data_IF_824866662917
#
_entry.id   IF_824866662917
#
_cell.length_a   1.000
_cell.length_b   1.000
_cell.length_c   1.000
_cell.angle_alpha   90.00
_cell.angle_beta   90.00
_cell.angle_gamma   90.00
#
_symmetry.space_group_name_H-M   'P 1'
#
loop_
_entity.id
_entity.type
_entity.pdbx_description
1 polymer ?
#
# COMPACT_ATOMS: atom_id res chain seq x y z
N UNK A 1 26.50 -4.23 -12.56
CA UNK A 1 24.62 -4.90 -12.66
C UNK A 1 24.18 -3.36 -13.71
N UNK A 2 24.07 -3.83 -14.60
CA UNK A 2 23.69 -3.09 -15.79
C UNK A 2 22.10 -2.40 -15.87
N UNK A 3 21.48 -1.58 -15.14
CA UNK A 3 19.87 -1.20 -15.38
C UNK A 3 19.58 -0.91 -16.36
N UNK A 4 18.54 -1.73 -17.07
CA UNK A 4 17.92 -2.19 -18.11
C UNK A 4 16.89 -0.66 -18.43
N UNK A 5 16.93 -0.20 -17.32
CA UNK A 5 15.76 1.55 -17.30
C UNK A 5 16.98 2.34 -16.91
N UNK A 6 17.95 3.25 -17.43
CA UNK A 6 18.65 4.59 -16.57
C UNK A 6 17.69 5.44 -15.88
N UNK A 7 16.80 5.47 -16.29
CA UNK A 7 15.53 6.32 -15.67
C UNK A 7 14.66 6.18 -15.28
N UNK A 8 14.23 4.90 -14.60
CA UNK A 8 12.86 4.64 -13.96
C UNK A 8 13.05 4.34 -12.14
N UNK A 9 12.28 5.14 -11.95
CA UNK A 9 12.43 5.55 -10.14
C UNK A 9 11.22 4.36 -9.98
N UNK A 10 12.02 3.86 -8.85
CA UNK A 10 11.24 3.03 -8.01
C UNK A 10 10.60 3.85 -6.38
N UNK A 11 9.67 3.33 -5.84
CA UNK A 11 9.43 3.44 -4.95
C UNK A 11 9.26 2.31 -4.25
N UNK A 12 9.81 2.15 -3.01
CA UNK A 12 9.59 1.46 -1.83
C UNK A 12 8.76 1.22 -0.62
N UNK A 13 7.76 0.51 -0.61
CA UNK A 13 6.40 0.69 0.07
C UNK A 13 6.00 -0.59 0.95
N UNK A 14 5.78 -0.12 2.10
CA UNK A 14 6.25 -0.98 3.88
C UNK A 14 4.79 -1.38 3.64
N UNK A 15 4.00 -2.57 3.61
CA UNK A 15 2.60 -2.30 3.57
C UNK A 15 2.62 -3.57 5.19
N UNK A 16 1.35 -3.62 5.74
CA UNK A 16 0.99 -4.42 7.16
C UNK A 16 1.75 -5.66 7.31
N UNK A 17 1.56 -6.34 8.15
CA UNK A 17 2.78 -7.71 8.43
C UNK A 17 3.72 -7.69 7.71
N UNK A 18 4.47 -6.50 8.18
CA UNK A 18 6.16 -6.71 7.65
C UNK A 18 6.57 -6.44 6.16
N UNK A 19 5.23 -6.77 5.55
CA UNK A 19 5.42 -6.95 3.53
C UNK A 19 5.84 -5.61 3.43
N UNK A 20 6.61 -6.32 2.12
CA UNK A 20 7.10 -5.07 0.93
C UNK A 20 6.42 -5.58 -0.40
N UNK A 21 6.53 -3.64 -1.29
CA UNK A 21 6.27 -4.03 -2.38
C UNK A 21 7.34 -2.69 -3.27
N UNK A 22 7.61 -3.13 -4.19
CA UNK A 22 8.33 -1.80 -5.18
C UNK A 22 7.31 -1.82 -6.34
N UNK A 23 6.98 -0.40 -6.47
CA UNK A 23 6.27 -0.15 -7.58
C UNK A 23 7.18 0.73 -8.17
N UNK A 24 7.02 0.84 -9.97
CA UNK A 24 7.75 1.85 -10.37
C UNK A 24 6.81 3.55 -10.29
N UNK A 25 7.54 4.28 -10.18
CA UNK A 25 6.85 5.88 -10.65
C UNK A 25 6.51 6.22 -11.82
N UNK A 26 5.11 6.43 -12.23
CA UNK A 26 4.77 6.95 -13.15
C UNK A 26 4.16 8.24 -12.98
N UNK A 27 4.41 9.61 -13.57
CA UNK A 27 3.91 10.78 -13.74
C UNK A 27 2.18 10.41 -13.83
N UNK A 28 1.85 11.26 -13.35
CA UNK A 28 0.31 11.43 -13.26
C UNK A 28 -0.64 10.25 -12.95
N UNK A 29 0.05 9.33 -12.30
CA UNK A 29 -0.12 8.21 -11.01
C UNK A 29 -0.48 8.84 -9.43
N UNK A 30 -1.79 8.58 -9.76
CA UNK A 30 -1.67 8.66 -7.63
C UNK A 30 -1.36 7.41 -7.12
N UNK A 31 -1.04 7.58 -5.28
CA UNK A 31 -0.26 6.63 -4.77
C UNK A 31 -1.94 5.53 -4.54
N UNK A 32 -2.82 5.94 -4.78
CA UNK A 32 -3.56 4.97 -4.68
C UNK A 32 -4.23 3.92 -5.89
N UNK A 33 -3.91 4.98 -7.01
CA UNK A 33 -3.40 3.50 -8.50
C UNK A 33 -2.76 2.61 -8.01
N UNK A 34 -1.10 3.39 -7.99
CA UNK A 34 0.34 2.80 -7.88
C UNK A 34 -0.02 1.65 -7.33
N UNK A 35 -0.70 1.78 -5.59
CA UNK A 35 -1.05 0.74 -4.81
C UNK A 35 -2.00 -0.23 -5.10
N UNK A 36 -2.70 0.03 -5.58
CA UNK A 36 -4.33 -0.82 -6.22
C UNK A 36 -3.82 -2.53 -6.17
N UNK A 37 -3.01 -2.72 -6.80
CA UNK A 37 -2.90 -3.78 -6.83
C UNK A 37 -2.37 -4.48 -5.54
N UNK A 38 -0.97 -4.00 -5.12
CA UNK A 38 -0.70 -4.24 -3.52
C UNK A 38 -1.56 -4.39 -2.68
N UNK A 39 -2.35 -3.29 -2.31
CA UNK A 39 -3.55 -3.35 -1.52
C UNK A 39 -4.91 -4.64 -1.97
N UNK A 40 -5.17 -4.68 -3.33
CA UNK A 40 -6.04 -5.67 -3.48
C UNK A 40 -5.55 -7.48 -3.13
N UNK A 41 -4.17 -7.95 -3.17
CA UNK A 41 -3.83 -8.97 -3.01
C UNK A 41 -3.79 -9.48 -1.39
N UNK A 42 -3.71 -8.27 -0.91
CA UNK A 42 -3.79 -8.11 0.78
C UNK A 42 -5.14 -7.88 1.38
N UNK A 43 -6.22 -7.97 0.49
CA UNK A 43 -7.80 -7.65 1.27
C UNK A 43 -7.61 -6.16 1.66
N UNK A 44 -6.68 -5.12 1.33
CA UNK A 44 -6.48 -4.01 1.65
C UNK A 44 -7.60 -2.52 1.16
N UNK A 45 -7.89 -1.66 1.71
CA UNK A 45 -8.83 -0.43 1.19
C UNK A 45 -8.35 0.79 1.61
N UNK A 46 -8.20 1.93 0.69
CA UNK A 46 -7.69 3.34 1.50
C UNK A 46 -8.35 3.54 2.21
N UNK A 47 -9.95 3.38 2.42
CA UNK A 47 -10.94 3.76 3.80
C UNK A 47 -10.30 3.34 5.36
N UNK A 48 -9.20 2.23 5.21
CA UNK A 48 -9.03 1.72 6.38
C UNK A 48 -7.79 1.67 6.67
N UNK A 49 -6.55 2.80 5.58
CA UNK A 49 -5.45 2.47 5.74
C UNK A 49 -4.82 3.72 5.47
N UNK A 50 -3.80 4.64 6.08
CA UNK A 50 -3.29 5.66 6.19
C UNK A 50 -1.56 5.42 5.06
N UNK A 51 -1.38 6.38 4.80
CA UNK A 51 -0.01 6.35 3.78
C UNK A 51 0.97 7.58 4.67
N UNK A 52 2.27 6.89 5.03
CA UNK A 52 3.37 8.48 5.58
C UNK A 52 4.21 7.97 4.92
N UNK A 53 5.23 9.00 4.90
CA UNK A 53 6.85 8.62 4.62
C UNK A 53 7.44 7.88 5.63
N UNK A 54 8.14 7.00 5.37
CA UNK A 54 8.87 5.95 6.25
C UNK A 54 10.27 7.58 7.07
N UNK A 55 10.78 8.05 6.21
CA UNK A 55 11.43 9.45 6.99
C UNK A 55 11.09 9.89 8.00
N UNK A 56 10.17 10.78 7.51
CA UNK A 56 9.37 11.60 8.10
C UNK A 56 8.24 11.37 9.06
N UNK A 57 7.77 10.31 8.23
CA UNK A 57 6.26 9.96 9.14
C UNK A 57 4.82 10.94 9.22
N UNK A 58 5.05 11.75 7.99
CA UNK A 58 4.46 12.44 7.38
C UNK A 58 3.70 12.00 6.64
N UNK A 59 2.61 12.45 6.63
CA UNK A 59 0.84 11.76 6.09
C UNK A 59 1.07 12.63 4.68
N UNK A 60 0.53 10.90 3.71
CA UNK A 60 0.94 11.14 2.33
C UNK A 60 -0.85 10.98 1.92
N UNK A 61 -1.28 12.28 0.70
CA UNK A 61 -2.77 11.93 0.79
C UNK A 61 -2.68 10.92 -0.66
N UNK A 62 -3.89 10.38 -0.42
CA UNK A 62 -4.22 9.05 -1.57
C UNK A 62 -4.12 9.28 -2.49
N UNK A 63 -4.49 10.40 -3.01
CA UNK A 63 -4.78 11.13 -4.27
C UNK A 63 -3.91 12.18 -5.04
N UNK A 64 -2.57 12.22 -4.54
CA UNK A 64 -1.27 12.78 -4.34
C UNK A 64 -0.51 11.95 -5.18
N UNK A 65 -0.02 12.74 -6.44
CA UNK A 65 0.72 12.10 -7.51
C UNK A 65 2.14 11.45 -7.07
N UNK A 66 2.19 10.27 -7.24
CA UNK A 66 3.60 9.51 -6.98
C UNK A 66 5.03 9.93 -7.55
N UNK A 67 4.81 10.82 -8.70
CA UNK A 67 5.90 11.44 -8.89
C UNK A 67 6.46 12.43 -8.44
N UNK A 68 5.15 13.27 -7.72
CA UNK A 68 5.19 14.44 -6.15
C UNK A 68 5.45 14.41 -5.69
N UNK A 69 6.27 13.37 -5.20
CA UNK A 69 6.39 12.36 -3.39
C UNK A 69 7.47 13.59 -2.81
N UNK A 70 7.74 14.43 -3.20
CA UNK A 70 8.94 15.34 -2.68
C UNK A 70 10.72 14.90 -2.91
N UNK A 71 10.36 13.42 -3.70
CA UNK A 71 11.66 13.06 -3.80
C UNK A 71 11.88 11.46 -2.61
N UNK A 72 10.95 11.37 -1.82
CA UNK A 72 10.67 9.91 -1.36
C UNK A 72 10.80 8.80 -2.01
N UNK A 73 11.75 7.97 -1.48
CA UNK A 73 11.91 6.47 -2.14
C UNK A 73 11.04 5.76 -1.33
N UNK A 74 10.53 5.89 -0.24
CA UNK A 74 10.32 4.64 0.24
C UNK A 74 8.93 5.45 1.28
N UNK A 75 7.85 4.70 1.15
CA UNK A 75 6.61 4.77 1.99
C UNK A 75 5.69 4.11 2.95
N UNK A 76 4.97 3.96 3.59
CA UNK A 76 4.58 3.18 5.00
C UNK A 76 2.93 3.23 4.61
N UNK A 77 2.43 1.59 4.50
CA UNK A 77 1.07 1.93 4.45
C UNK A 77 0.68 1.42 6.07
N UNK A 78 -0.23 1.84 7.02
CA UNK A 78 -0.51 1.13 8.09
C UNK A 78 -2.10 1.40 8.35
N UNK A 79 -2.36 0.20 9.49
CA UNK A 79 -3.80 -0.28 9.14
C UNK A 79 -4.02 1.15 10.15
N UNK A 80 -5.19 1.73 9.89
CA UNK A 80 -5.80 3.00 10.88
C UNK A 80 -6.66 2.19 12.42
N UNK A 81 -6.29 2.15 13.46
CA UNK A 81 -6.44 1.58 14.53
C UNK A 81 -8.14 1.37 14.85
N UNK A 82 -8.89 2.24 14.92
CA UNK A 82 -9.89 2.37 14.64
C UNK A 82 -10.79 1.06 13.56
N UNK A 83 -10.28 0.44 12.64
CA UNK A 83 -10.64 -0.08 11.73
C UNK A 83 -9.78 -1.48 12.08
N UNK A 84 -9.01 -1.59 13.34
CA UNK A 84 -8.73 -2.86 12.97
C UNK A 84 -9.28 -3.84 13.91
N UNK A 85 -10.64 -3.87 14.43
CA UNK A 85 -11.80 -4.24 15.25
C UNK A 85 -12.87 -5.17 13.52
N UNK A 86 -12.72 -4.13 12.74
CA UNK A 86 -13.62 -4.29 11.21
C UNK A 86 -12.68 -5.58 10.01
N UNK A 87 -11.19 -5.31 10.29
CA UNK A 87 -10.43 -5.46 9.62
C UNK A 87 -10.64 -7.45 10.23
N UNK A 88 -10.46 -7.51 11.29
CA UNK A 88 -10.32 -9.10 12.42
C UNK A 88 -11.37 -9.95 11.58
N UNK A 89 -12.69 -9.45 11.66
CA UNK A 89 -13.55 -9.62 11.42
C UNK A 89 -13.94 -10.00 10.41
N UNK A 90 -13.69 -9.07 9.16
CA UNK A 90 -13.24 -9.43 7.54
C UNK A 90 -12.67 -10.23 7.36
N UNK A 91 -11.62 -11.00 8.03
CA UNK A 91 -10.28 -12.04 7.65
C UNK A 91 -11.13 -13.41 8.49
N UNK A 92 -11.64 -13.22 9.74
CA UNK A 92 -12.60 -14.14 10.01
C UNK A 92 -13.74 -14.65 9.53
N UNK A 93 -14.73 -14.24 8.80
CA UNK A 93 -15.86 -14.11 7.98
C UNK A 93 -15.32 -14.60 6.38
N UNK A 94 -14.58 -14.25 5.87
CA UNK A 94 -14.13 -15.35 4.75
C UNK A 94 -13.37 -16.73 5.34
N UNK A 95 -12.56 -16.77 6.52
CA UNK A 95 -12.09 -18.29 7.01
C UNK A 95 -13.38 -18.91 6.98
N UNK A 96 -14.63 -18.99 7.73
CA UNK A 96 -15.54 -19.29 7.96
C UNK A 96 -16.48 -19.83 6.35
N UNK A 97 -16.30 -19.20 5.42
CA UNK A 97 -16.79 -19.38 3.98
C UNK A 97 -16.47 -20.48 3.47
N UNK A 98 -15.37 -21.25 3.58
CA UNK A 98 -14.50 -22.31 3.64
C UNK A 98 -14.99 -23.64 4.23
N UNK A 99 -15.84 -23.50 5.32
CA UNK A 99 -16.75 -24.86 5.36
C UNK A 99 -18.10 -24.90 5.63
N UNK A 100 -18.70 -24.68 4.77
CA UNK A 100 -20.16 -25.03 4.60
C UNK A 100 -20.06 -26.08 2.96
N UNK A 101 -19.62 -26.67 2.95
CA UNK A 101 -19.76 -28.48 2.05
C UNK A 101 -19.39 -29.32 3.09
N UNK A 102 -19.57 -29.75 3.98
CA UNK A 102 -20.65 -31.27 3.94
C UNK A 102 -21.58 -30.73 5.22
#
# INVERSE_FOLDING_TARGET
MNSLFPNKRFLHVHLPNQQRTIIPIQDGQTVRDALARAMKKRQLTVAMCSVSSCDTNEPIAWDSDVADLNGLTKIEVRIMTHQIRSIVKKFYSHAFDVRRVE
#
